data_IF_588556105354
#
_entry.id   IF_588556105354
#
_cell.length_a   1.000
_cell.length_b   1.000
_cell.length_c   1.000
_cell.angle_alpha   90.00
_cell.angle_beta   90.00
_cell.angle_gamma   90.00
#
_symmetry.space_group_name_H-M   'P 1'
#
loop_
_entity.id
_entity.type
_entity.pdbx_description
1 polymer ?
#
# COMPACT_ATOMS: atom_id res chain seq x y z
N UNK A 1 8.58 1.89 8.40
CA UNK A 1 7.46 1.98 7.30
C UNK A 1 6.39 1.03 8.00
N UNK A 2 4.76 1.73 8.09
CA UNK A 2 4.26 0.84 8.45
C UNK A 2 3.68 -0.22 7.10
N UNK A 3 2.97 -0.88 7.57
CA UNK A 3 2.16 -1.81 7.01
C UNK A 3 1.04 -1.23 6.26
N UNK A 4 0.95 -1.30 4.45
CA UNK A 4 0.62 -0.43 3.42
C UNK A 4 0.21 -1.66 2.29
N UNK A 5 -0.88 -1.34 1.21
CA UNK A 5 -0.50 -1.22 -0.49
C UNK A 5 -0.76 -0.15 -0.53
N UNK A 6 0.48 -0.86 -1.76
CA UNK A 6 0.35 0.11 -2.75
C UNK A 6 -0.50 -0.01 -3.96
N UNK A 7 -0.96 0.98 -4.73
CA UNK A 7 -1.97 0.96 -5.74
C UNK A 7 -1.87 0.77 -7.13
N UNK A 8 -1.51 -0.68 -7.00
CA UNK A 8 -0.47 -1.71 -8.33
C UNK A 8 -1.46 -2.91 -7.88
N UNK A 9 -1.87 -4.12 -8.77
CA UNK A 9 -1.62 -5.54 -9.07
C UNK A 9 -0.76 -6.08 -8.31
N UNK A 10 0.68 -5.55 -8.52
CA UNK A 10 1.87 -6.25 -8.25
C UNK A 10 2.62 -5.42 -8.01
N UNK A 11 3.13 -5.27 -6.84
CA UNK A 11 4.74 -4.11 -6.73
C UNK A 11 5.73 -5.28 -6.76
N UNK A 12 6.60 -5.10 -7.45
CA UNK A 12 8.15 -5.70 -7.96
C UNK A 12 9.11 -4.40 -6.83
N UNK A 13 9.91 -5.14 -6.20
CA UNK A 13 10.97 -4.84 -5.45
C UNK A 13 12.37 -5.47 -5.78
N UNK A 14 13.41 -4.63 -6.57
CA UNK A 14 14.71 -4.84 -6.59
C UNK A 14 15.44 -4.33 -5.66
N UNK A 15 16.63 -5.42 -4.79
CA UNK A 15 17.37 -4.67 -4.02
C UNK A 15 18.93 -4.49 -4.75
N UNK A 16 18.82 -3.28 -5.15
CA UNK A 16 20.03 -2.72 -5.61
C UNK A 16 21.29 -2.86 -4.57
N UNK A 17 21.08 -1.92 -3.31
CA UNK A 17 21.58 -1.88 -1.73
C UNK A 17 21.41 -2.31 -0.45
N UNK A 18 21.63 -2.66 0.41
CA UNK A 18 21.09 -2.94 1.70
C UNK A 18 21.66 -1.67 2.26
N UNK A 19 20.90 -1.00 3.26
CA UNK A 19 21.21 -0.43 4.29
C UNK A 19 22.19 -1.01 5.53
N UNK A 20 22.83 -0.04 6.12
CA UNK A 20 24.00 -0.57 6.91
C UNK A 20 23.52 -1.42 8.11
N UNK A 21 21.85 -1.06 8.27
CA UNK A 21 21.77 -2.01 9.59
C UNK A 21 19.77 -1.94 9.11
N UNK A 22 19.16 -2.60 9.37
CA UNK A 22 17.79 -2.50 9.69
C UNK A 22 17.09 -3.15 7.75
N UNK A 23 15.86 -2.44 7.48
CA UNK A 23 15.90 -2.17 6.63
C UNK A 23 15.29 -3.73 6.10
N UNK A 24 14.51 -4.44 6.89
CA UNK A 24 13.60 -5.93 6.61
C UNK A 24 12.70 -5.76 6.07
N UNK A 25 12.09 -6.29 4.60
CA UNK A 25 10.75 -6.12 4.77
C UNK A 25 10.11 -7.30 5.48
N UNK A 26 8.57 -6.48 5.81
CA UNK A 26 7.73 -7.49 6.59
C UNK A 26 6.22 -7.64 5.97
N UNK A 27 6.11 -8.85 5.84
CA UNK A 27 5.07 -9.19 4.66
C UNK A 27 4.21 -10.00 5.97
N UNK A 28 2.58 -9.32 5.29
CA UNK A 28 1.59 -10.16 6.58
C UNK A 28 0.29 -10.20 5.71
N UNK A 29 -0.29 -11.33 5.93
CA UNK A 29 -0.97 -11.65 4.89
C UNK A 29 -2.45 -11.11 5.27
N UNK A 30 -3.42 -10.62 4.44
CA UNK A 30 -4.55 -9.74 4.38
C UNK A 30 -5.26 -10.81 4.82
N UNK A 31 -5.83 -12.08 4.92
CA UNK A 31 -6.66 -13.04 4.78
C UNK A 31 -6.60 -13.45 6.12
N UNK A 32 -5.49 -13.35 6.56
CA UNK A 32 -5.03 -13.64 8.48
C UNK A 32 -5.69 -13.04 8.90
N UNK A 33 -5.11 -11.65 8.73
CA UNK A 33 -5.74 -10.38 9.84
C UNK A 33 -7.14 -9.82 9.31
N UNK A 34 -7.46 -10.14 8.39
CA UNK A 34 -9.44 -10.46 8.16
C UNK A 34 -10.25 -11.53 8.70
N UNK A 35 -9.53 -12.37 8.43
CA UNK A 35 -10.23 -13.74 9.59
C UNK A 35 -9.74 -13.90 10.95
N UNK A 36 -8.44 -13.33 11.59
CA UNK A 36 -8.15 -13.01 13.29
C UNK A 36 -9.26 -12.22 13.60
N UNK A 37 -9.19 -10.79 12.74
CA UNK A 37 -9.90 -9.83 13.47
C UNK A 37 -11.70 -10.28 13.51
N UNK A 38 -11.90 -11.27 12.58
CA UNK A 38 -13.14 -11.57 12.70
C UNK A 38 -13.40 -12.67 13.82
N UNK A 39 -12.42 -13.81 14.21
CA UNK A 39 -12.43 -14.29 15.11
C UNK A 39 -12.31 -13.37 16.83
N UNK A 40 -11.76 -12.24 16.92
CA UNK A 40 -11.51 -11.58 17.87
C UNK A 40 -12.47 -10.12 18.16
N UNK A 41 -13.00 -9.66 16.79
CA UNK A 41 -13.18 -8.26 16.94
C UNK A 41 -14.46 -8.52 15.76
N UNK A 42 -15.46 -9.42 15.35
CA UNK A 42 -16.10 -8.85 14.25
C UNK A 42 -17.07 -7.39 14.21
N UNK A 43 -17.29 -6.70 15.39
CA UNK A 43 -17.53 -5.46 15.24
C UNK A 43 -16.82 -4.51 14.83
N UNK A 44 -15.52 -4.74 15.10
CA UNK A 44 -14.26 -3.75 14.87
C UNK A 44 -13.95 -4.03 13.36
N UNK A 45 -14.09 -5.20 12.70
CA UNK A 45 -14.08 -6.10 11.35
C UNK A 45 -14.85 -4.95 10.76
N UNK A 46 -16.23 -4.66 10.89
CA UNK A 46 -17.33 -4.40 10.01
C UNK A 46 -17.02 -3.11 9.64
N UNK A 47 -16.24 -2.39 10.15
CA UNK A 47 -16.20 -0.59 10.12
C UNK A 47 -15.26 -0.86 9.36
N UNK A 48 -13.98 -2.32 9.00
CA UNK A 48 -13.03 -1.56 8.10
C UNK A 48 -13.68 -1.58 6.63
N UNK A 49 -15.13 -2.13 6.52
CA UNK A 49 -16.01 -2.75 5.27
C UNK A 49 -16.66 -1.22 5.09
N UNK A 50 -16.46 -0.09 5.89
CA UNK A 50 -16.98 1.32 5.89
C UNK A 50 -15.99 2.15 5.11
N UNK A 51 -16.36 3.30 3.99
CA UNK A 51 -15.04 4.28 3.74
C UNK A 51 -14.20 4.79 4.85
N UNK A 52 -13.19 4.94 5.05
CA UNK A 52 -12.38 5.88 5.38
C UNK A 52 -11.47 6.71 4.60
N UNK A 53 -11.61 8.35 5.15
CA UNK A 53 -11.12 9.47 4.17
C UNK A 53 -9.79 9.25 4.76
N UNK A 54 -8.97 9.85 3.24
CA UNK A 54 -7.45 9.20 3.36
C UNK A 54 -6.84 10.41 2.67
N UNK A 55 -5.74 10.97 2.47
CA UNK A 55 -4.77 11.74 1.80
C UNK A 55 -4.82 10.87 0.16
N UNK A 56 -4.94 12.11 -0.85
CA UNK A 56 -3.98 11.30 -2.20
C UNK A 56 -2.52 11.49 -2.23
N UNK A 57 -1.16 11.13 -2.76
CA UNK A 57 -0.39 11.72 -2.70
C UNK A 57 -0.90 13.33 -3.47
N UNK A 58 0.79 13.68 -3.20
CA UNK A 58 0.77 15.07 -3.78
C UNK A 58 1.05 14.89 -5.31
N UNK A 59 0.25 14.59 -5.96
CA UNK A 59 0.64 14.62 -7.52
C UNK A 59 -0.19 15.32 -8.08
N UNK A 60 -0.53 15.07 -9.50
CA UNK A 60 -1.53 15.51 -10.50
C UNK A 60 -2.62 15.06 -10.55
N UNK A 61 -2.89 13.84 -9.75
CA UNK A 61 -3.85 13.60 -9.14
C UNK A 61 -4.81 14.29 -8.18
N UNK A 62 -4.29 14.60 -6.98
CA UNK A 62 -4.31 15.20 -6.40
C UNK A 62 -5.00 16.76 -6.63
N UNK A 63 -4.41 17.52 -7.73
CA UNK A 63 -4.74 18.64 -8.37
C UNK A 63 -6.07 18.36 -9.11
N UNK A 64 -6.28 17.13 -9.73
CA UNK A 64 -7.25 16.77 -10.88
C UNK A 64 -8.44 16.55 -10.03
N UNK A 65 -8.56 15.61 -8.97
CA UNK A 65 -9.24 14.93 -8.30
C UNK A 65 -9.94 15.05 -7.01
N UNK A 66 -9.08 15.93 -6.56
CA UNK A 66 -9.22 16.82 -5.23
C UNK A 66 -8.29 15.99 -4.09
N UNK A 67 -7.93 16.16 -2.67
CA UNK A 67 -6.54 16.11 -1.80
C UNK A 67 -7.39 14.67 -1.05
N UNK A 68 -8.45 14.46 -1.13
CA UNK A 68 -8.80 13.31 -0.40
C UNK A 68 -10.17 12.33 -0.88
N UNK A 69 -9.73 11.05 -0.74
CA UNK A 69 -10.95 10.29 -1.23
C UNK A 69 -11.22 9.14 -0.11
N UNK A 70 -12.63 9.17 0.00
CA UNK A 70 -12.86 8.03 0.75
C UNK A 70 -13.10 6.36 0.31
N UNK A 71 -12.52 5.79 0.61
CA UNK A 71 -12.60 4.24 0.53
C UNK A 71 -12.48 3.19 1.75
N UNK A 72 -13.22 2.00 1.83
CA UNK A 72 -12.92 1.06 2.67
C UNK A 72 -11.80 0.14 2.59
N UNK A 73 -11.54 -0.08 3.59
CA UNK A 73 -10.38 -0.77 3.63
C UNK A 73 -9.88 -2.46 3.24
N UNK A 74 -11.31 -2.61 3.47
CA UNK A 74 -11.59 -3.91 2.98
C UNK A 74 -12.42 -3.97 1.63
N UNK A 75 -12.53 -4.66 1.00
CA UNK A 75 -13.75 -5.21 0.12
C UNK A 75 -14.16 -6.37 -0.52
N UNK A 76 -14.85 -6.68 -0.88
CA UNK A 76 -15.18 -8.60 -1.17
C UNK A 76 -16.37 -7.88 -2.62
N UNK A 77 -15.82 -8.98 -3.73
CA UNK A 77 -16.07 -8.91 -4.83
C UNK A 77 -16.17 -10.12 -5.27
N UNK A 78 -16.68 -11.17 -5.83
CA UNK A 78 -16.41 -12.52 -6.06
C UNK A 78 -15.99 -13.27 -5.13
N UNK A 79 -16.15 -13.37 -4.24
CA UNK A 79 -15.82 -14.06 -3.17
C UNK A 79 -14.26 -13.88 -2.92
N UNK A 80 -13.93 -12.56 -3.28
CA UNK A 80 -12.27 -12.79 -3.00
C UNK A 80 -12.14 -10.85 -2.63
N UNK A 81 -11.52 -11.60 -1.32
CA UNK A 81 -11.15 -10.29 -0.54
C UNK A 81 -10.53 -9.54 -1.38
N UNK A 82 -10.46 -8.46 -1.11
CA UNK A 82 -9.62 -6.88 -1.54
C UNK A 82 -9.15 -6.21 -0.55
N UNK A 83 -8.05 -5.81 -0.36
CA UNK A 83 -7.56 -4.35 0.35
C UNK A 83 -6.39 -2.87 0.08
N UNK A 84 -6.99 -2.05 0.44
CA UNK A 84 -6.64 -0.84 0.28
C UNK A 84 -5.88 0.07 1.56
N UNK A 85 -5.48 -0.18 2.07
CA UNK A 85 -4.75 -0.05 3.46
C UNK A 85 -3.02 0.97 3.38
N UNK A 86 -3.02 2.05 4.08
CA UNK A 86 -2.57 2.74 4.37
C UNK A 86 -2.70 3.80 5.74
N UNK A 87 -2.35 3.45 7.00
CA UNK A 87 -2.32 4.16 8.34
C UNK A 87 -2.19 5.94 7.98
N UNK A 88 -0.96 6.08 7.36
CA UNK A 88 -0.39 7.04 7.42
C UNK A 88 -1.19 7.89 6.53
N UNK A 89 -2.10 7.35 5.09
CA UNK A 89 -2.60 8.75 4.45
C UNK A 89 -3.92 8.62 5.22
N UNK A 90 -4.78 7.70 5.86
CA UNK A 90 -6.02 8.54 6.77
C UNK A 90 -5.33 9.15 8.06
N UNK A 91 -4.15 9.41 8.46
CA UNK A 91 -3.86 10.07 9.81
C UNK A 91 -3.78 11.51 9.15
N UNK A 92 -2.89 11.53 7.46
CA UNK A 92 -2.66 12.97 6.66
C UNK A 92 -3.90 13.41 6.58
N UNK A 93 -5.09 12.72 6.02
CA UNK A 93 -6.76 13.18 5.64
C UNK A 93 -7.11 13.66 7.18
N UNK A 94 -6.98 12.98 8.94
CA UNK A 94 -7.77 13.32 9.72
C UNK A 94 -6.83 14.91 10.50
N UNK A 95 -6.08 15.91 9.69
CA UNK A 95 -5.55 16.92 9.83
C UNK A 95 -6.19 18.05 9.15
N UNK A 96 -6.69 18.01 7.94
CA UNK A 96 -7.98 18.74 7.52
C UNK A 96 -9.00 18.66 8.44
N UNK A 97 -9.06 20.12 8.57
CA UNK A 97 -10.68 20.11 9.40
C UNK A 97 -12.00 20.18 8.66
N UNK A 98 -12.17 19.94 7.61
CA UNK A 98 -13.00 19.74 6.56
C UNK A 98 -13.09 18.42 6.29
N UNK A 99 -12.47 17.26 7.12
CA UNK A 99 -12.69 15.85 6.96
C UNK A 99 -13.27 15.47 8.32
N UNK A 100 -14.53 14.71 8.05
CA UNK A 100 -14.81 13.67 9.19
C UNK A 100 -14.04 13.32 10.39
N UNK A 101 -13.89 13.42 11.29
CA UNK A 101 -13.21 12.90 12.45
C UNK A 101 -13.35 11.05 12.35
N UNK A 102 -12.39 10.57 12.24
CA UNK A 102 -12.65 8.79 12.62
C UNK A 102 -13.46 8.94 14.08
N UNK A 103 -14.12 8.25 14.60
CA UNK A 103 -15.01 7.65 15.43
C UNK A 103 -13.75 6.84 16.63
N UNK A 104 -13.79 6.92 17.70
CA UNK A 104 -12.82 5.73 18.52
C UNK A 104 -12.26 4.34 18.21
N UNK A 105 -14.10 3.71 17.25
CA UNK A 105 -14.12 2.39 17.24
C UNK A 105 -13.47 2.17 16.14
N UNK A 106 -12.92 3.22 14.80
CA UNK A 106 -12.90 3.29 13.87
C UNK A 106 -11.03 3.21 13.90
N UNK A 107 -10.78 3.76 14.94
CA UNK A 107 -9.22 3.91 15.47
C UNK A 107 -8.43 2.97 16.08
N UNK A 108 -9.59 2.46 17.07
CA UNK A 108 -9.13 0.97 17.31
C UNK A 108 -9.33 0.10 16.60
N UNK A 109 -10.21 -0.16 15.34
CA UNK A 109 -10.10 -1.00 14.35
C UNK A 109 -9.29 -1.01 13.28
N UNK A 110 -8.40 0.01 13.52
CA UNK A 110 -7.13 0.42 12.80
C UNK A 110 -5.98 -0.36 13.74
N UNK A 111 -5.60 0.24 14.57
CA UNK A 111 -4.70 -0.30 15.35
C UNK A 111 -5.32 -1.81 15.81
N UNK A 112 -5.80 -2.90 16.10
CA UNK A 112 -5.73 -4.05 15.82
C UNK A 112 -5.87 -4.34 14.85
N UNK A 113 -5.88 -3.65 13.40
CA UNK A 113 -5.50 -4.37 12.40
C UNK A 113 -3.75 -4.28 12.03
N UNK A 114 -3.21 -3.30 12.68
CA UNK A 114 -1.40 -3.07 12.89
C UNK A 114 -1.35 -3.97 13.80
N UNK A 115 -2.06 -4.26 14.72
CA UNK A 115 -1.20 -5.00 15.62
C UNK A 115 -1.42 -6.22 15.23
N UNK A 116 -2.15 -7.33 14.70
CA UNK A 116 -2.66 -8.73 14.23
C UNK A 116 -1.31 -8.44 12.92
N UNK A 117 -1.17 -7.39 11.95
CA UNK A 117 -0.17 -7.45 10.94
C UNK A 117 1.17 -7.75 11.63
N UNK A 118 1.28 -6.81 12.28
CA UNK A 118 2.81 -7.01 13.15
C UNK A 118 3.06 -8.76 14.13
N UNK A 119 1.72 -9.31 14.56
CA UNK A 119 2.29 -10.38 15.02
C UNK A 119 2.33 -11.58 14.67
N UNK A 120 1.77 -11.26 13.23
CA UNK A 120 1.59 -12.52 12.30
C UNK A 120 2.72 -12.19 10.90
N UNK A 121 3.43 -11.09 10.75
CA UNK A 121 4.27 -10.83 9.26
C UNK A 121 5.23 -11.70 9.99
N UNK A 122 5.97 -12.28 8.49
CA UNK A 122 7.27 -12.44 8.12
C UNK A 122 8.25 -11.58 7.98
N UNK A 123 8.87 -11.45 8.44
CA UNK A 123 10.48 -10.90 8.20
C UNK A 123 11.20 -11.37 6.83
N UNK A 124 11.49 -10.67 5.85
CA UNK A 124 12.46 -10.71 4.83
C UNK A 124 13.02 -9.95 4.14
N UNK A 125 14.39 -10.79 4.96
CA UNK A 125 15.52 -9.77 4.74
C UNK A 125 15.96 -9.71 3.35
N UNK A 126 16.34 -8.75 2.87
CA UNK A 126 16.77 -8.86 1.28
C UNK A 126 18.31 -9.20 1.17
N UNK A 127 18.99 -9.54 0.24
CA UNK A 127 20.30 -9.82 -0.15
C UNK A 127 20.81 -8.88 -1.71
N UNK A 128 21.59 -8.09 -1.99
CA UNK A 128 21.65 -7.18 -2.99
C UNK A 128 21.48 -8.37 -4.08
N UNK A 129 20.72 -7.87 -5.35
CA UNK A 129 19.83 -8.64 -6.28
C UNK A 129 18.79 -9.56 -6.51
N UNK A 130 18.28 -9.52 -4.69
CA UNK A 130 17.19 -10.21 -4.66
C UNK A 130 15.96 -9.27 -5.05
N UNK A 131 14.91 -9.95 -5.94
CA UNK A 131 13.71 -9.68 -6.49
C UNK A 131 12.42 -9.83 -5.94
N UNK A 132 11.88 -9.30 -4.79
CA UNK A 132 10.33 -9.67 -4.04
C UNK A 132 9.29 -9.25 -4.99
N UNK A 133 8.26 -9.97 -5.71
CA UNK A 133 6.99 -10.18 -5.97
C UNK A 133 5.90 -9.66 -4.77
N UNK A 134 5.25 -8.97 -4.41
CA UNK A 134 3.73 -8.95 -4.14
C UNK A 134 2.32 -8.63 -4.79
N UNK A 135 1.82 -9.47 -4.42
CA UNK A 135 0.36 -9.51 -4.97
C UNK A 135 -0.47 -8.26 -3.57
N UNK A 136 -0.66 -7.06 -3.84
CA UNK A 136 -0.91 -5.93 -3.31
C UNK A 136 -2.55 -6.12 -2.74
N UNK A 137 -3.45 -6.99 -3.19
CA UNK A 137 -4.57 -7.51 -3.10
C UNK A 137 -4.80 -8.50 -1.59
N UNK A 138 -3.50 -9.53 -1.47
CA UNK A 138 -3.96 -10.46 -0.77
C UNK A 138 -2.64 -10.33 0.67
N UNK A 139 -1.67 -9.14 0.44
CA UNK A 139 -0.59 -8.94 1.16
C UNK A 139 -0.12 -7.57 1.20
N UNK A 140 -0.21 -7.21 2.62
CA UNK A 140 0.21 -5.93 3.07
C UNK A 140 2.18 -6.05 3.26
N UNK A 141 2.50 -4.74 3.07
CA UNK A 141 3.81 -5.06 3.30
C UNK A 141 4.39 -3.56 4.13
N UNK A 142 5.58 -3.80 4.65
CA UNK A 142 6.08 -2.68 5.15
C UNK A 142 7.68 -3.05 5.49
N UNK A 143 8.66 -2.12 6.28
CA UNK A 143 9.70 -2.75 6.56
C UNK A 143 9.97 -1.83 8.08
N UNK A 144 11.33 -2.59 8.63
CA UNK A 144 11.80 -1.92 9.79
C UNK A 144 12.06 -0.91 9.56
N UNK A 145 12.95 -0.01 10.70
CA UNK A 145 13.78 1.12 10.78
C UNK A 145 15.17 0.79 9.94
N UNK A 146 15.76 1.46 9.54
CA UNK A 146 17.19 1.38 8.95
C UNK A 146 17.99 2.73 9.19
N UNK A 147 19.33 2.50 9.12
CA UNK A 147 20.59 3.19 8.99
C UNK A 147 21.02 3.10 7.96
N UNK A 148 21.51 4.16 7.14
CA UNK A 148 22.44 4.16 6.10
C UNK A 148 23.90 4.95 6.72
N UNK A 149 25.26 4.57 5.71
CA UNK A 149 26.36 5.06 6.09
C UNK A 149 27.15 5.04 4.80
N UNK A 150 26.76 6.50 4.13
CA UNK A 150 27.31 6.89 2.62
C UNK A 150 28.26 7.00 2.90
N UNK A 151 29.56 7.08 3.84
CA UNK A 151 30.86 6.97 4.01
C UNK A 151 31.30 5.66 3.50
N UNK A 152 30.75 4.48 4.08
CA UNK A 152 30.67 2.98 3.79
C UNK A 152 30.14 2.41 2.68
N UNK A 153 29.57 3.27 1.43
CA UNK A 153 28.77 2.96 0.39
C UNK A 153 27.41 2.13 0.85
N UNK A 154 27.11 2.08 1.97
CA UNK A 154 25.93 1.45 2.12
C UNK A 154 24.64 1.97 2.64
N UNK A 155 24.19 2.69 1.43
CA UNK A 155 23.04 3.41 1.29
C UNK A 155 22.06 2.71 0.58
N UNK A 156 20.89 2.29 1.58
CA UNK A 156 19.78 1.50 0.92
C UNK A 156 18.98 2.10 -0.30
N UNK A 157 19.10 1.36 -0.95
CA UNK A 157 18.60 1.45 -2.52
C UNK A 157 18.07 0.32 -2.86
N UNK A 158 16.44 0.68 -3.55
CA UNK A 158 15.71 -0.20 -4.05
C UNK A 158 15.03 0.20 -4.93
N UNK A 159 14.71 -0.53 -6.32
CA UNK A 159 14.08 -0.44 -7.38
C UNK A 159 12.33 -0.86 -7.06
N UNK A 160 11.71 0.03 -7.93
CA UNK A 160 10.60 -0.04 -7.63
C UNK A 160 9.56 -0.04 -8.62
N UNK A 161 9.18 -1.11 -8.70
CA UNK A 161 7.88 -1.30 -9.87
C UNK A 161 6.55 -1.50 -9.37
N UNK A 162 5.11 -0.86 -10.04
CA UNK A 162 4.03 -1.35 -9.89
C UNK A 162 3.23 -1.68 -11.02
N UNK A 163 3.13 -3.21 -11.12
CA UNK A 163 2.64 -3.88 -12.33
C UNK A 163 1.16 -3.80 -12.14
N UNK A 164 0.19 -4.10 -13.49
CA UNK A 164 -1.39 -4.34 -13.50
C UNK A 164 -0.71 -5.58 -14.45
N UNK A 165 -1.53 -6.34 -14.11
CA UNK A 165 -1.29 -7.85 -14.19
C UNK A 165 -2.86 -8.07 -15.35
N UNK A 166 -2.60 -8.90 -16.77
CA UNK A 166 -3.82 -9.26 -17.38
C UNK A 166 -3.91 -10.29 -16.68
N UNK A 167 -4.22 -11.07 -15.31
CA UNK A 167 -4.77 -11.80 -14.91
C UNK A 167 -5.32 -11.07 -13.78
N UNK A 168 -5.12 -10.12 -13.37
CA UNK A 168 -5.70 -9.69 -11.98
C UNK A 168 -7.56 -9.65 -12.00
N UNK A 169 -7.58 -9.59 -10.49
CA UNK A 169 -9.30 -9.51 -9.95
C UNK A 169 -9.67 -8.74 -10.37
N UNK A 170 -11.30 -9.00 -10.39
CA UNK A 170 -12.02 -7.66 -10.33
C UNK A 170 -12.18 -6.92 -9.36
N UNK A 171 -11.77 -5.11 -8.63
CA UNK A 171 -12.05 -5.01 -7.51
C UNK A 171 -13.95 -4.37 -7.02
N UNK A 172 -14.03 -4.50 -5.98
CA UNK A 172 -14.96 -4.32 -5.48
C UNK A 172 -15.10 -2.53 -6.25
N UNK A 173 -17.19 -2.23 -6.14
CA UNK A 173 -17.69 -1.38 -6.53
C UNK A 173 -17.18 -0.12 -5.24
N UNK A 174 -17.41 0.74 -6.10
CA UNK A 174 -16.24 2.12 -5.11
C UNK A 174 -14.88 2.08 -5.06
N UNK A 175 -14.02 1.18 -5.58
CA UNK A 175 -12.71 1.51 -5.33
C UNK A 175 -12.07 2.70 -6.73
N UNK A 176 -13.06 2.02 -7.55
CA UNK A 176 -12.78 3.49 -9.10
C UNK A 176 -12.40 4.29 -8.80
N UNK A 177 -13.33 5.44 -7.85
CA UNK A 177 -12.46 6.31 -7.11
C UNK A 177 -10.87 6.35 -6.67
N UNK A 178 -10.54 5.54 -6.83
CA UNK A 178 -9.11 5.40 -6.33
C UNK A 178 -8.05 4.62 -7.43
N UNK A 179 -8.49 4.06 -7.68
CA UNK A 179 -8.03 2.95 -8.90
C UNK A 179 -8.21 3.36 -10.36
N UNK A 180 -9.29 3.98 -10.22
CA UNK A 180 -9.59 4.59 -11.86
C UNK A 180 -10.51 3.77 -12.48
N UNK A 181 -10.04 2.38 -12.48
CA UNK A 181 -11.01 1.03 -12.64
C UNK A 181 -11.31 0.07 -11.77
N UNK A 182 -11.52 -0.93 -12.11
CA UNK A 182 -12.20 -1.92 -11.37
C UNK A 182 -12.54 -2.97 -12.05
N UNK A 183 -12.33 -3.29 -13.36
CA UNK A 183 -12.66 -4.33 -14.07
C UNK A 183 -11.27 -5.59 -13.93
N UNK A 184 -11.54 -6.92 -14.25
CA UNK A 184 -10.17 -7.54 -14.02
C UNK A 184 -9.59 -7.77 -15.55
N UNK A 185 -8.53 -7.85 -15.24
CA UNK A 185 -6.79 -7.60 -15.97
C UNK A 185 -7.03 -6.30 -17.01
N UNK A 186 -7.46 -4.91 -16.58
CA UNK A 186 -7.37 -4.06 -16.78
C UNK A 186 -6.13 -3.18 -16.38
N UNK A 187 -5.52 -2.16 -17.37
CA UNK A 187 -4.43 -1.32 -16.88
C UNK A 187 -5.16 -0.64 -15.88
N UNK A 188 -4.89 -0.45 -14.42
CA UNK A 188 -5.33 0.61 -13.45
C UNK A 188 -4.10 1.15 -12.55
N UNK A 189 -4.72 1.48 -11.38
CA UNK A 189 -3.59 2.58 -10.46
C UNK A 189 -2.99 2.96 -10.63
N UNK A 190 -1.91 2.57 -10.29
CA UNK A 190 -0.11 3.90 -10.43
C UNK A 190 -0.80 5.25 -10.02
N UNK A 191 -0.17 6.04 -11.01
CA UNK A 191 0.41 7.54 -10.95
C UNK A 191 -0.52 8.18 -11.99
N UNK A 192 -1.89 8.92 -11.69
CA UNK A 192 -2.42 9.73 -13.06
C UNK A 192 -1.41 10.76 -13.89
N UNK A 193 -1.07 10.53 -14.89
CA UNK A 193 -0.15 11.47 -15.65
C UNK A 193 -1.02 12.52 -16.37
N UNK A 194 -0.37 13.92 -16.89
CA UNK A 194 -0.22 15.09 -16.90
C UNK A 194 -1.72 14.61 -18.16
N UNK A 195 -1.18 13.75 -19.21
CA UNK A 195 -2.69 12.92 -20.31
C UNK A 195 -3.51 13.04 -19.78
N UNK A 196 -3.92 12.14 -18.72
CA UNK A 196 -5.28 11.93 -18.30
C UNK A 196 -5.07 10.34 -17.91
N UNK A 197 -4.15 9.65 -18.68
CA UNK A 197 -4.01 8.20 -18.54
C UNK A 197 -3.45 7.63 -17.20
N UNK A 198 -3.65 6.77 -16.84
CA UNK A 198 -2.94 5.74 -15.56
C UNK A 198 -1.49 5.37 -15.98
N UNK A 199 -0.67 5.52 -15.49
CA UNK A 199 0.17 4.52 -15.59
C UNK A 199 0.82 3.48 -14.35
N UNK A 200 0.83 2.35 -14.59
CA UNK A 200 1.68 1.60 -13.33
C UNK A 200 3.31 2.00 -13.69
N UNK A 201 3.72 2.67 -13.16
CA UNK A 201 5.20 3.26 -13.59
C UNK A 201 5.83 3.04 -12.91
N UNK A 202 7.47 3.67 -13.62
CA UNK A 202 8.29 3.19 -12.89
C UNK A 202 8.54 4.56 -11.31
N UNK A 203 8.78 4.34 -10.33
CA UNK A 203 8.20 5.53 -9.62
C UNK A 203 9.63 6.54 -9.67
N UNK A 204 9.23 7.71 -9.18
CA UNK A 204 10.80 8.92 -9.30
C UNK A 204 11.70 8.37 -8.33
N UNK A 205 11.87 7.67 -7.52
CA UNK A 205 12.94 6.85 -6.74
C UNK A 205 13.73 5.90 -8.04
N UNK A 206 13.75 5.21 -8.69
CA UNK A 206 13.53 4.35 -10.15
C UNK A 206 14.68 5.51 -11.51
N UNK A 207 14.05 6.54 -11.04
CA UNK A 207 14.46 8.14 -11.71
C UNK A 207 16.31 8.64 -11.52
N UNK A 208 16.54 7.65 -10.28
CA UNK A 208 17.89 8.55 -9.37
C UNK A 208 18.84 7.32 -9.72
N UNK A 209 18.82 6.54 -10.70
CA UNK A 209 20.19 5.69 -11.03
C UNK A 209 21.42 6.23 -11.91
N UNK A 210 22.41 7.07 -11.31
CA UNK A 210 23.13 7.06 -12.39
C UNK A 210 23.42 5.65 -13.12
N UNK A 211 23.77 6.00 -14.77
CA UNK A 211 24.12 4.85 -15.37
C UNK A 211 25.43 3.94 -14.51
N UNK A 212 25.34 3.22 -14.38
CA UNK A 212 26.96 2.18 -14.11
C UNK A 212 27.87 2.33 -14.86
N UNK A 213 28.11 3.19 -14.88
CA UNK A 213 29.78 3.07 -15.87
C UNK A 213 30.46 2.11 -15.65
#
# INVERSE_FOLDING_TARGET
>A
MRFHTDRCDVIALLAARNSKAGGISKLASIKTIHNEMLRRRPDLLELLFQPYWRRRAEDIEAAKLGRFVALPVFGLRDGQLTSQYSRTFVEQAQEDPGIPRLTAAQDEALDLLAEIAEASCLHAPFAPGDIQLLNNHVVYHGRTAYENDAAAGQERLLLRLWLAMPGSRALPPGFETYWGDTAAGVVRGGTLQADGRRSPGVSAAARMVPALA
#
